data_IF_397541794179
#
_entry.id   IF_397541794179
#
_cell.length_a   1.000
_cell.length_b   1.000
_cell.length_c   1.000
_cell.angle_alpha   90.00
_cell.angle_beta   90.00
_cell.angle_gamma   90.00
#
_symmetry.space_group_name_H-M   'P 1'
#
loop_
_entity.id
_entity.type
_entity.pdbx_description
1 polymer ?
#
# COMPACT_ATOMS: atom_id res chain seq x y z
N UNK A 1 -5.58 -23.01 -3.76
CA UNK A 1 -4.89 -22.19 -4.07
C UNK A 1 -3.53 -22.44 -5.52
N UNK A 2 -2.74 -21.24 -5.94
CA UNK A 2 -2.08 -21.55 -6.88
C UNK A 2 -0.33 -21.60 -6.18
N UNK A 3 0.07 -21.84 -6.60
CA UNK A 3 1.59 -21.84 -6.00
C UNK A 3 2.27 -20.44 -6.32
N UNK A 4 1.31 -19.77 -7.37
CA UNK A 4 2.04 -18.20 -7.72
C UNK A 4 1.95 -17.41 -6.60
N UNK A 5 0.59 -17.77 -6.08
CA UNK A 5 0.34 -16.31 -5.32
C UNK A 5 1.57 -16.41 -3.75
N UNK A 6 1.57 -17.43 -3.44
CA UNK A 6 2.72 -17.55 -2.43
C UNK A 6 3.71 -17.35 -3.18
N UNK A 7 4.78 -17.19 -3.96
CA UNK A 7 5.64 -16.93 -4.80
C UNK A 7 5.66 -15.44 -4.40
N UNK A 8 4.55 -14.72 -4.94
CA UNK A 8 4.22 -13.39 -5.07
C UNK A 8 4.55 -12.69 -3.65
N UNK A 9 4.36 -13.40 -2.81
CA UNK A 9 4.00 -12.84 -1.48
C UNK A 9 5.73 -12.98 -0.74
N UNK A 10 6.04 -13.81 -1.46
CA UNK A 10 7.70 -14.35 -0.74
C UNK A 10 8.69 -13.08 -1.86
N UNK A 11 8.07 -12.67 -3.21
CA UNK A 11 9.15 -11.94 -3.96
C UNK A 11 8.68 -10.58 -2.97
N UNK A 12 7.40 -10.47 -2.40
CA UNK A 12 7.46 -8.76 -1.33
C UNK A 12 8.06 -8.60 -0.47
N UNK A 13 8.78 -9.67 0.34
CA UNK A 13 9.78 -10.24 1.12
C UNK A 13 11.13 -9.18 0.93
N UNK A 14 11.18 -9.84 -0.52
CA UNK A 14 13.19 -8.99 -0.87
C UNK A 14 12.51 -7.68 -1.15
N UNK A 15 11.17 -6.64 -1.31
CA UNK A 15 11.29 -5.66 -1.55
C UNK A 15 11.07 -5.12 -0.27
N UNK A 16 10.38 -5.59 0.47
CA UNK A 16 11.04 -5.29 2.06
C UNK A 16 12.13 -5.37 2.68
N UNK A 17 13.38 -6.20 2.76
CA UNK A 17 14.62 -6.19 2.93
C UNK A 17 15.71 -5.13 2.47
N UNK A 18 14.96 -4.99 1.02
CA UNK A 18 15.98 -4.08 0.13
C UNK A 18 15.53 -2.89 0.76
N UNK A 19 14.36 -2.27 1.39
CA UNK A 19 14.26 -1.22 1.98
C UNK A 19 15.24 -1.23 3.30
N UNK A 20 14.80 -1.97 4.51
CA UNK A 20 15.95 -2.22 5.53
C UNK A 20 17.11 -2.53 5.47
N UNK A 21 17.81 -2.98 4.18
CA UNK A 21 19.01 -2.83 3.89
C UNK A 21 19.55 -1.37 3.43
N UNK A 22 18.96 -0.87 2.47
CA UNK A 22 19.18 0.47 2.33
C UNK A 22 19.31 1.76 3.65
N UNK A 23 17.94 1.36 4.45
CA UNK A 23 17.92 2.24 5.63
C UNK A 23 19.13 1.96 6.68
N UNK A 24 19.18 0.82 6.98
CA UNK A 24 20.63 0.53 7.55
C UNK A 24 21.89 1.07 7.60
N UNK A 25 22.03 1.17 5.98
CA UNK A 25 23.12 1.93 5.03
C UNK A 25 22.91 2.65 5.07
N UNK A 26 21.91 3.64 5.01
CA UNK A 26 21.68 4.98 5.26
C UNK A 26 22.39 5.71 6.71
N UNK A 27 21.36 5.30 7.70
CA UNK A 27 21.47 5.22 9.06
C UNK A 27 22.84 5.62 9.36
N UNK A 28 24.02 4.18 8.88
CA UNK A 28 25.15 4.26 9.57
C UNK A 28 26.49 4.93 9.27
N UNK A 29 25.55 5.59 7.83
CA UNK A 29 26.80 6.66 6.65
C UNK A 29 25.80 7.84 7.22
N UNK A 30 24.66 8.13 7.84
CA UNK A 30 24.62 9.72 8.04
C UNK A 30 24.58 10.07 9.70
N UNK A 31 24.76 8.87 10.70
CA UNK A 31 25.93 8.86 11.90
C UNK A 31 27.12 8.93 11.70
N UNK A 32 27.77 7.97 11.02
CA UNK A 32 29.16 8.21 11.28
C UNK A 32 29.72 9.50 10.62
N UNK A 33 29.28 10.04 9.44
CA UNK A 33 29.74 11.35 9.02
C UNK A 33 29.08 12.76 9.77
N UNK A 34 27.91 12.36 10.30
CA UNK A 34 27.37 13.29 11.72
C UNK A 34 28.16 13.32 12.99
N UNK A 35 28.92 12.13 13.19
CA UNK A 35 29.60 12.07 14.45
C UNK A 35 31.34 12.58 14.12
N UNK A 36 31.75 12.34 12.84
CA UNK A 36 32.86 12.50 12.73
C UNK A 36 33.05 14.59 12.22
N UNK A 37 32.00 14.91 11.20
CA UNK A 37 32.13 16.17 10.74
C UNK A 37 31.09 17.20 12.21
N UNK A 38 30.89 16.83 13.21
CA UNK A 38 29.88 17.54 13.95
C UNK A 38 28.65 18.24 13.54
N UNK A 39 27.73 17.50 12.81
CA UNK A 39 26.46 17.59 12.01
C UNK A 39 25.23 17.33 12.85
N UNK A 40 24.87 17.85 13.60
CA UNK A 40 23.50 17.62 14.25
C UNK A 40 22.35 17.15 13.38
N UNK A 41 22.27 17.85 12.35
CA UNK A 41 21.49 17.88 11.28
C UNK A 41 21.54 16.43 10.65
N UNK A 42 23.15 16.19 10.51
CA UNK A 42 23.23 14.53 9.96
C UNK A 42 22.74 13.62 10.97
N UNK A 43 22.64 13.82 12.08
CA UNK A 43 22.38 13.16 13.18
C UNK A 43 21.47 12.69 13.24
N UNK A 44 20.54 14.08 13.80
CA UNK A 44 19.28 13.94 13.29
C UNK A 44 18.36 13.20 12.58
N UNK A 45 18.92 13.36 10.78
CA UNK A 45 18.33 12.63 10.07
C UNK A 45 18.27 11.31 10.01
N UNK A 46 19.92 11.14 10.65
CA UNK A 46 20.19 9.22 10.68
C UNK A 46 19.23 8.55 11.62
N UNK A 47 18.98 9.33 12.97
CA UNK A 47 17.48 8.67 13.83
C UNK A 47 16.78 8.87 13.12
N UNK A 48 15.84 9.83 12.00
CA UNK A 48 14.89 9.75 11.43
C UNK A 48 15.08 8.30 10.82
N UNK A 49 15.63 8.08 10.48
CA UNK A 49 15.46 6.63 9.43
C UNK A 49 15.46 5.71 10.45
N UNK A 50 15.69 5.31 11.69
CA UNK A 50 15.34 4.60 12.48
C UNK A 50 13.78 4.28 12.41
N UNK A 51 13.36 5.00 12.23
CA UNK A 51 11.79 5.14 12.32
C UNK A 51 11.36 4.09 11.18
N UNK A 52 11.86 4.57 10.41
CA UNK A 52 11.67 4.09 8.46
C UNK A 52 12.00 2.84 8.94
N UNK A 53 12.95 2.45 9.41
CA UNK A 53 13.59 1.09 9.82
C UNK A 53 12.24 -0.24 10.04
N UNK A 54 11.85 0.76 11.31
CA UNK A 54 10.56 0.46 12.07
C UNK A 54 9.19 -0.25 11.31
N UNK A 55 9.35 0.75 10.56
CA UNK A 55 7.96 0.69 9.65
C UNK A 55 8.05 -0.23 8.81
N UNK A 56 9.39 -0.46 7.96
CA UNK A 56 9.51 -1.57 7.05
C UNK A 56 9.74 -2.73 7.64
N UNK A 57 10.15 -2.96 8.92
CA UNK A 57 9.84 -4.20 9.63
C UNK A 57 8.50 -4.59 10.15
N UNK A 58 7.86 -3.77 10.23
CA UNK A 58 6.42 -3.70 10.60
C UNK A 58 5.84 -4.21 9.22
N UNK A 59 6.01 -3.81 8.18
CA UNK A 59 5.85 -4.39 6.54
C UNK A 59 6.81 -5.81 6.74
N UNK A 60 7.78 -6.27 6.59
CA UNK A 60 8.21 -7.25 6.77
C UNK A 60 7.65 -8.43 7.78
N UNK A 61 6.89 -7.93 8.70
CA UNK A 61 6.12 -8.87 10.26
C UNK A 61 4.91 -9.17 9.13
N UNK A 62 4.36 -7.96 8.78
CA UNK A 62 3.13 -8.45 7.83
C UNK A 62 2.79 -9.48 6.98
N UNK A 63 3.92 -8.98 5.65
CA UNK A 63 3.92 -9.67 4.58
C UNK A 63 4.37 -11.71 4.87
N UNK A 64 5.41 -11.94 6.29
CA UNK A 64 5.92 -13.11 6.86
C UNK A 64 4.50 -13.65 6.91
N UNK A 65 3.72 -12.77 7.94
CA UNK A 65 2.46 -13.21 8.44
C UNK A 65 1.36 -13.62 7.42
N UNK A 66 1.48 -12.94 6.60
CA UNK A 66 0.35 -13.10 5.46
C UNK A 66 0.76 -14.62 4.03
N UNK A 67 2.00 -15.31 4.60
CA UNK A 67 2.16 -16.01 3.91
C UNK A 67 1.95 -17.41 4.58
N UNK A 68 1.46 -17.32 5.96
CA UNK A 68 1.08 -18.59 6.39
C UNK A 68 -0.70 -19.31 5.82
N UNK A 69 -0.67 -20.29 5.63
CA UNK A 69 -1.48 -21.21 5.21
C UNK A 69 -2.82 -20.67 6.02
N UNK A 70 -4.13 -21.47 5.44
CA UNK A 70 -5.62 -21.42 6.54
C UNK A 70 -4.94 -22.46 7.28
N UNK A 71 -4.99 -22.10 8.80
CA UNK A 71 -5.22 -22.94 9.92
C UNK A 71 -6.84 -22.61 10.54
N UNK A 72 -7.13 -23.64 11.46
CA UNK A 72 -7.99 -23.49 12.22
C UNK A 72 -9.04 -22.18 12.44
N UNK A 73 -8.63 -21.48 13.32
CA UNK A 73 -9.02 -20.06 13.52
C UNK A 73 -9.24 -18.92 12.23
N UNK A 74 -8.18 -19.28 11.15
CA UNK A 74 -8.50 -18.44 10.13
C UNK A 74 -8.46 -19.78 8.36
N UNK A 75 -9.73 -20.08 8.73
CA UNK A 75 -10.34 -20.09 7.45
C UNK A 75 -9.84 -20.17 5.71
N UNK A 76 -9.79 -18.65 5.47
CA UNK A 76 -9.53 -17.89 4.59
C UNK A 76 -7.62 -17.53 4.26
N UNK A 77 -6.96 -17.34 5.78
CA UNK A 77 -5.50 -17.91 6.02
C UNK A 77 -5.36 -16.27 6.19
N UNK A 78 -3.96 -15.60 6.45
CA UNK A 78 -3.62 -14.40 6.92
C UNK A 78 -3.38 -13.55 5.98
N UNK A 79 -4.05 -13.74 5.16
CA UNK A 79 -3.70 -12.62 4.30
C UNK A 79 -4.31 -10.70 4.44
N UNK A 80 -4.99 -10.61 5.55
CA UNK A 80 -5.66 -9.67 6.00
C UNK A 80 -4.34 -8.82 6.93
N UNK A 81 -3.07 -9.38 7.28
CA UNK A 81 -1.64 -9.41 7.84
C UNK A 81 -1.11 -7.99 7.14
N UNK A 82 -1.63 -8.30 6.02
CA UNK A 82 -0.67 -7.28 4.73
C UNK A 82 -1.10 -6.13 5.00
N UNK A 83 -2.32 -5.68 4.69
CA UNK A 83 -3.35 -4.94 4.88
C UNK A 83 -3.52 -4.14 6.38
N UNK A 84 -3.25 -4.71 7.71
CA UNK A 84 -2.65 -4.17 8.58
C UNK A 84 -1.53 -3.73 8.76
N UNK A 85 -0.45 -4.29 8.52
CA UNK A 85 1.51 -3.81 7.58
C UNK A 85 0.98 -2.46 7.59
N UNK A 86 0.39 -2.50 6.58
CA UNK A 86 0.30 -0.97 5.37
C UNK A 86 -0.03 -0.31 6.49
N UNK A 87 -1.35 -0.32 7.36
CA UNK A 87 -2.51 0.49 8.13
C UNK A 87 -0.98 1.04 9.11
N UNK A 88 -0.38 0.01 9.76
CA UNK A 88 0.65 0.34 11.08
C UNK A 88 1.57 1.80 10.04
N UNK A 89 2.22 1.03 9.09
CA UNK A 89 3.08 1.80 8.56
C UNK A 89 2.80 3.62 8.38
N UNK A 90 1.26 3.19 7.99
CA UNK A 90 0.50 4.73 7.78
C UNK A 90 0.59 5.65 8.54
N UNK A 91 0.39 4.87 10.19
CA UNK A 91 0.32 5.50 11.12
C UNK A 91 2.04 6.18 11.76
N UNK A 92 2.93 5.09 11.66
CA UNK A 92 4.39 5.67 11.63
C UNK A 92 4.91 7.12 10.81
N UNK A 93 4.51 6.49 9.27
CA UNK A 93 4.56 7.73 8.14
C UNK A 93 4.05 9.29 8.79
N UNK A 94 2.53 9.01 9.52
CA UNK A 94 1.30 10.25 9.63
C UNK A 94 2.69 11.13 10.69
N UNK A 95 2.93 10.43 12.04
CA UNK A 95 4.43 10.67 12.50
C UNK A 95 5.40 11.74 12.13
N UNK A 96 5.82 10.74 11.30
CA UNK A 96 6.96 11.64 11.06
C UNK A 96 6.83 12.90 9.93
N UNK A 97 5.61 12.59 9.38
CA UNK A 97 5.32 13.23 8.09
C UNK A 97 4.85 15.03 9.77
N UNK A 98 4.46 14.50 10.89
CA UNK A 98 3.93 15.38 11.44
C UNK A 98 5.10 16.38 12.48
N UNK A 99 5.88 15.49 12.30
CA UNK A 99 7.14 15.96 12.94
C UNK A 99 8.19 16.88 12.24
N UNK A 100 8.24 16.82 11.00
CA UNK A 100 8.70 17.50 9.59
C UNK A 100 8.22 18.97 10.13
N UNK A 101 6.61 18.64 9.79
CA UNK A 101 5.78 20.08 9.94
C UNK A 101 6.03 20.54 11.15
N UNK A 102 5.93 20.23 12.24
CA UNK A 102 6.47 20.66 13.45
C UNK A 102 7.15 21.62 13.75
N UNK A 103 8.27 20.70 13.21
CA UNK A 103 9.95 21.15 13.44
C UNK A 103 10.18 22.43 12.28
N UNK A 104 9.76 22.48 11.32
CA UNK A 104 9.49 23.44 9.95
C UNK A 104 9.33 24.43 10.61
N UNK A 105 7.67 24.32 10.50
CA UNK A 105 6.94 25.75 11.48
C UNK A 105 7.95 25.95 12.57
N UNK A 106 8.43 25.93 13.19
CA UNK A 106 8.85 26.13 14.53
C UNK A 106 10.36 26.87 14.14
N UNK A 107 10.92 26.36 13.30
CA UNK A 107 12.49 27.14 12.95
C UNK A 107 11.84 28.57 11.88
N UNK A 108 10.66 28.65 11.20
CA UNK A 108 10.41 29.77 11.07
C UNK A 108 10.13 30.62 12.45
N UNK A 109 9.43 30.65 13.10
CA UNK A 109 9.10 31.43 13.85
C UNK A 109 9.98 31.51 14.89
N UNK A 110 11.50 30.97 15.15
CA UNK A 110 12.40 31.18 15.96
C UNK A 110 13.79 32.00 15.27
N UNK A 111 13.57 31.71 13.81
CA UNK A 111 14.89 32.61 13.32
C UNK A 111 15.85 31.93 13.25
N UNK A 112 15.90 30.57 13.62
CA UNK A 112 17.46 29.90 14.06
C UNK A 112 17.43 29.75 12.52
N UNK A 113 18.93 29.95 12.12
CA UNK A 113 19.71 29.95 10.79
C UNK A 113 21.00 29.08 11.03
N UNK A 114 20.75 28.35 11.26
CA UNK A 114 22.05 27.36 11.45
C UNK A 114 22.33 27.23 10.08
N UNK A 115 23.84 27.16 9.46
CA UNK A 115 24.40 27.16 7.70
C UNK A 115 24.52 25.50 8.25
N UNK A 116 23.74 24.46 7.15
CA UNK A 116 24.26 23.26 7.63
C UNK A 116 25.63 23.28 6.52
N UNK A 117 26.50 22.55 6.64
CA UNK A 117 27.66 22.60 6.24
C UNK A 117 27.38 22.12 5.13
N UNK A 118 28.03 22.29 3.79
CA UNK A 118 28.08 21.79 2.77
C UNK A 118 27.63 20.25 2.26
N UNK A 119 28.86 19.47 3.05
CA UNK A 119 28.40 18.21 3.01
C UNK A 119 27.44 17.42 3.32
N UNK A 120 26.66 18.29 4.02
CA UNK A 120 25.55 17.95 4.46
C UNK A 120 24.33 17.40 3.71
N UNK A 121 24.49 18.76 2.43
CA UNK A 121 23.34 18.34 1.42
C UNK A 121 23.95 17.43 0.58
N UNK A 122 25.19 17.18 0.00
CA UNK A 122 25.89 16.35 -0.64
C UNK A 122 25.63 14.85 -0.26
N UNK A 123 25.72 15.01 1.29
CA UNK A 123 24.65 13.17 1.84
C UNK A 123 23.64 13.08 1.83
N UNK A 124 23.12 14.45 1.91
CA UNK A 124 21.58 14.44 1.58
C UNK A 124 21.13 14.03 0.31
N UNK A 125 21.84 14.58 -0.65
CA UNK A 125 21.52 14.39 -2.23
C UNK A 125 22.09 12.74 -2.61
N UNK A 126 23.05 12.02 -1.79
CA UNK A 126 23.36 10.94 -2.25
C UNK A 126 22.12 10.18 -1.21
N UNK A 127 21.65 10.14 -0.10
CA UNK A 127 20.69 9.47 0.67
C UNK A 127 19.20 9.22 -0.41
N UNK A 128 18.92 10.29 -0.81
CA UNK A 128 17.71 11.08 -1.91
C UNK A 128 17.98 9.93 -2.87
N UNK A 129 18.97 9.80 -3.66
CA UNK A 129 19.36 9.25 -5.19
C UNK A 129 19.78 7.89 -4.93
N UNK A 130 20.03 6.83 -3.83
CA UNK A 130 20.00 5.78 -3.44
C UNK A 130 18.18 5.59 -3.24
N UNK A 131 17.53 6.53 -2.08
CA UNK A 131 16.06 6.27 -1.63
C UNK A 131 15.24 6.51 -2.72
N UNK A 132 15.01 7.05 -3.56
CA UNK A 132 14.34 6.85 -5.21
C UNK A 132 14.99 5.48 -5.84
N UNK A 133 15.92 4.99 -5.79
CA UNK A 133 16.25 3.91 -6.26
C UNK A 133 15.72 2.33 -6.30
N UNK A 134 15.46 2.71 -4.62
CA UNK A 134 14.86 1.72 -3.95
C UNK A 134 13.25 2.03 -4.05
N UNK A 135 12.63 3.30 -3.93
CA UNK A 135 11.42 3.69 -4.18
C UNK A 135 10.57 3.03 -5.61
N UNK A 136 11.65 3.17 -6.82
CA UNK A 136 11.55 2.57 -8.14
C UNK A 136 11.30 1.13 -8.17
N UNK A 137 12.27 0.17 -7.22
CA UNK A 137 12.14 -1.03 -7.48
C UNK A 137 11.57 -1.61 -6.79
N UNK A 138 10.82 -1.10 -5.69
CA UNK A 138 9.87 -1.53 -4.68
C UNK A 138 8.44 -1.12 -5.39
N UNK A 139 8.81 0.19 -6.03
CA UNK A 139 6.52 0.25 -6.48
C UNK A 139 6.58 -0.57 -7.50
N UNK A 140 7.46 -0.95 -8.79
CA UNK A 140 7.57 -1.79 -9.31
C UNK A 140 6.98 -2.91 -9.03
N UNK A 141 7.71 -3.66 -8.40
CA UNK A 141 7.75 -5.11 -7.05
C UNK A 141 6.19 -4.68 -6.68
N UNK A 142 5.56 -3.90 -5.39
CA UNK A 142 4.33 -3.96 -5.50
C UNK A 142 3.17 -3.48 -6.53
N UNK A 143 3.59 -3.16 -7.62
CA UNK A 143 2.53 -3.25 -8.54
C UNK A 143 2.54 -4.55 -9.37
N UNK A 144 3.53 -5.28 -9.31
CA UNK A 144 3.43 -6.54 -10.24
C UNK A 144 2.71 -7.51 -9.20
N UNK A 145 2.82 -7.61 -7.37
CA UNK A 145 2.60 -8.86 -6.82
C UNK A 145 0.92 -8.04 -6.42
N UNK A 146 0.57 -6.84 -6.33
CA UNK A 146 -0.83 -6.41 -6.02
C UNK A 146 -0.51 -5.81 -4.66
N UNK A 147 0.87 -6.13 -3.88
CA UNK A 147 1.17 -5.75 -2.39
C UNK A 147 0.48 -4.18 -2.13
N UNK A 148 -0.40 -4.15 -0.91
CA UNK A 148 -0.41 -3.02 -0.39
C UNK A 148 0.57 -2.77 0.79
N UNK A 149 1.40 -3.69 1.20
CA UNK A 149 2.25 -3.50 2.17
C UNK A 149 3.36 -3.04 1.88
N UNK A 150 4.03 -3.75 0.61
CA UNK A 150 5.00 -3.48 -0.05
C UNK A 150 4.84 -1.54 -0.41
N UNK A 151 3.69 -1.56 -0.95
CA UNK A 151 3.08 -0.07 -1.62
C UNK A 151 3.58 1.22 -0.76
N UNK A 152 3.30 0.83 0.52
CA UNK A 152 3.23 2.07 1.83
C UNK A 152 4.80 1.80 2.20
N UNK A 153 5.56 0.75 2.24
CA UNK A 153 6.72 0.76 2.19
C UNK A 153 7.38 1.71 0.97
N UNK A 154 7.35 1.48 -0.21
CA UNK A 154 7.78 2.38 -1.65
C UNK A 154 7.37 3.58 -1.35
N UNK A 155 6.19 4.02 -0.53
CA UNK A 155 5.90 5.11 -0.36
C UNK A 155 6.79 6.09 0.22
N UNK A 156 7.08 5.30 1.30
CA UNK A 156 7.55 5.45 2.51
C UNK A 156 9.12 5.92 1.92
N UNK A 157 9.84 5.19 1.29
CA UNK A 157 11.08 4.94 0.60
C UNK A 157 11.33 6.60 -0.33
N UNK A 158 9.67 6.59 -0.76
CA UNK A 158 9.97 8.19 -1.66
C UNK A 158 9.33 9.40 -0.19
N UNK A 159 8.84 9.27 0.73
CA UNK A 159 8.74 10.47 1.33
C UNK A 159 10.57 10.60 1.93
N UNK A 160 11.40 9.38 2.36
CA UNK A 160 12.68 9.81 2.50
C UNK A 160 13.55 10.68 1.95
N UNK A 161 13.17 10.11 0.38
CA UNK A 161 14.06 10.65 -0.60
C UNK A 161 13.54 12.46 -0.74
N UNK A 162 12.14 12.91 -0.90
CA UNK A 162 11.93 14.05 -0.96
C UNK A 162 12.23 14.95 0.34
N UNK A 163 12.46 14.42 1.50
CA UNK A 163 13.00 14.85 2.43
C UNK A 163 14.32 15.06 2.33
N UNK A 164 15.22 14.37 2.27
CA UNK A 164 16.39 14.32 1.51
C UNK A 164 16.82 15.78 0.58
N UNK A 165 16.14 15.40 -0.54
CA UNK A 165 15.97 16.59 -1.78
C UNK A 165 15.01 17.98 -0.84
N UNK A 166 14.23 18.03 -0.14
CA UNK A 166 13.87 19.20 0.41
C UNK A 166 14.98 19.78 1.41
N UNK A 167 15.59 19.01 1.87
CA UNK A 167 17.38 19.29 2.77
C UNK A 167 18.14 19.51 1.83
N UNK A 168 18.53 19.65 1.26
CA UNK A 168 19.51 19.66 -0.16
C UNK A 168 19.03 21.18 -0.60
N UNK A 169 17.85 21.00 -0.95
CA UNK A 169 17.22 22.31 -1.94
C UNK A 169 17.26 23.72 -1.05
N UNK A 170 16.83 23.51 0.74
CA UNK A 170 17.19 24.31 1.79
C UNK A 170 18.74 24.66 2.34
N UNK A 171 19.75 23.69 2.28
CA UNK A 171 20.70 23.90 2.60
C UNK A 171 21.38 24.77 1.31
N UNK A 172 21.27 24.54 -0.14
CA UNK A 172 21.77 25.60 -0.78
C UNK A 172 20.80 26.57 -1.30
N UNK A 173 19.90 26.95 -0.99
CA UNK A 173 18.95 28.16 -0.94
C UNK A 173 19.86 29.27 0.67
N UNK A 174 19.94 28.59 1.53
CA UNK A 174 21.01 29.14 2.71
C UNK A 174 22.25 29.69 2.35
N UNK A 175 22.84 28.92 1.86
CA UNK A 175 23.89 29.38 1.00
C UNK A 175 24.11 30.66 0.10
N UNK A 176 22.79 30.88 -0.77
CA UNK A 176 22.90 32.13 -1.19
C UNK A 176 21.68 33.13 -0.54
N UNK A 177 22.14 33.44 0.52
CA UNK A 177 21.14 34.06 1.81
C UNK A 177 19.52 34.18 1.82
N UNK A 178 19.29 32.74 1.19
CA UNK A 178 17.63 32.58 1.51
C UNK A 178 17.76 31.25 2.96
N UNK A 179 17.84 31.62 3.73
CA UNK A 179 18.28 30.57 4.91
C UNK A 179 16.31 30.34 5.14
N UNK A 180 15.41 30.73 4.92
CA UNK A 180 14.39 30.76 4.66
C UNK A 180 13.70 29.62 4.00
N UNK A 181 14.35 29.20 3.09
CA UNK A 181 14.01 28.88 1.95
C UNK A 181 13.79 26.66 2.72
N UNK A 182 14.87 26.35 3.66
CA UNK A 182 14.69 25.37 4.11
C UNK A 182 13.60 25.04 4.86
N UNK A 183 12.94 25.94 6.17
CA UNK A 183 11.71 25.52 6.44
C UNK A 183 10.81 25.66 5.78
N UNK A 184 10.44 26.44 4.72
CA UNK A 184 9.41 26.32 3.54
C UNK A 184 9.32 24.81 2.84
N UNK A 185 10.32 24.63 2.46
CA UNK A 185 11.01 23.06 1.98
C UNK A 185 10.73 21.86 2.98
N UNK A 186 10.70 22.35 3.74
CA UNK A 186 10.57 21.35 4.87
C UNK A 186 8.63 20.97 5.12
N UNK A 187 8.38 22.60 5.29
CA UNK A 187 6.60 22.35 5.09
C UNK A 187 6.33 21.75 3.77
N UNK A 188 6.65 22.17 2.55
CA UNK A 188 5.83 21.59 1.50
C UNK A 188 6.13 20.29 1.58
N UNK A 189 7.24 19.33 2.06
CA UNK A 189 7.29 18.13 2.05
C UNK A 189 6.66 17.22 3.10
N UNK A 190 6.53 18.24 4.19
CA UNK A 190 5.82 17.72 5.16
C UNK A 190 4.24 17.27 5.27
N UNK A 191 3.56 17.95 4.49
CA UNK A 191 2.21 18.02 3.37
C UNK A 191 2.44 17.08 3.04
N UNK A 192 3.44 16.70 1.87
CA UNK A 192 3.05 15.77 0.67
C UNK A 192 2.92 13.95 1.38
N UNK A 193 4.31 14.16 2.59
CA UNK A 193 4.57 13.04 3.80
C UNK A 193 2.95 12.63 4.56
N UNK A 194 2.08 13.94 5.04
CA UNK A 194 0.76 13.65 5.72
C UNK A 194 -0.76 13.29 4.70
N UNK A 195 -0.24 14.00 3.17
CA UNK A 195 -0.90 13.33 2.03
C UNK A 195 -0.77 12.23 2.04
N UNK A 196 0.42 11.34 2.17
CA UNK A 196 0.73 10.11 1.51
C UNK A 196 0.01 9.14 1.97
N UNK A 197 0.87 9.56 3.90
CA UNK A 197 -0.10 8.59 4.74
C UNK A 197 -1.48 8.82 5.07
N UNK A 198 -2.39 9.86 4.48
CA UNK A 198 -3.66 9.38 4.74
C UNK A 198 -4.33 9.02 3.39
N UNK A 199 -3.69 8.80 2.71
CA UNK A 199 -3.98 8.12 1.25
C UNK A 199 -3.98 6.50 1.38
N UNK A 200 -2.59 6.10 2.37
CA UNK A 200 -2.06 4.45 2.82
C UNK A 200 -3.61 4.28 3.87
N UNK A 201 -3.96 4.95 4.71
CA UNK A 201 -4.55 4.91 5.84
C UNK A 201 -6.19 4.68 5.07
N UNK A 202 -6.23 5.66 4.53
CA UNK A 202 -7.85 6.02 3.75
C UNK A 202 -8.08 4.29 3.19
N UNK A 203 -7.35 4.13 2.09
CA UNK A 203 -7.23 2.41 1.30
C UNK A 203 -7.23 1.66 2.23
N UNK A 204 -6.53 1.19 3.35
CA UNK A 204 -6.09 0.46 3.71
C UNK A 204 -7.19 -0.52 4.98
N UNK A 205 -7.70 1.14 5.24
CA UNK A 205 -8.92 1.17 6.26
C UNK A 205 -10.35 0.42 5.25
N UNK A 206 -10.44 1.03 4.06
CA UNK A 206 -11.39 0.70 3.10
C UNK A 206 -11.46 -0.32 3.02
N UNK A 207 -10.14 -0.92 2.38
CA UNK A 207 -9.64 -2.29 2.47
C UNK A 207 -10.35 -3.50 3.36
N UNK A 208 -10.15 -3.16 4.64
CA UNK A 208 -10.15 -3.92 6.37
C UNK A 208 -11.90 -3.74 6.42
N UNK A 209 -12.50 -2.84 5.63
CA UNK A 209 -14.45 -2.79 6.35
C UNK A 209 -14.88 -3.42 5.05
N UNK A 210 -14.13 -3.99 4.16
CA UNK A 210 -14.27 -5.04 2.84
C UNK A 210 -15.35 -3.86 1.34
N UNK A 211 -14.76 -2.84 2.02
CA UNK A 211 -14.58 -1.59 0.68
C UNK A 211 -13.44 -2.13 -0.72
N UNK A 212 -14.60 -1.97 -1.76
CA UNK A 212 -14.21 -1.89 -3.35
C UNK A 212 -14.06 -1.07 -4.01
N UNK A 213 -13.52 -0.85 -5.20
CA UNK A 213 -13.25 0.02 -6.06
C UNK A 213 -14.24 -0.25 -7.12
N UNK A 214 -15.31 0.82 -7.10
CA UNK A 214 -16.86 1.32 -8.14
C UNK A 214 -16.73 0.34 -9.49
N UNK A 215 -15.20 1.36 -10.05
CA UNK A 215 -15.08 0.90 -11.57
C UNK A 215 -14.31 -0.77 -11.39
N UNK A 216 -13.77 -1.15 -10.80
CA UNK A 216 -13.13 -2.32 -10.73
C UNK A 216 -14.56 -3.52 -11.04
N UNK A 217 -15.14 -2.68 -10.04
CA UNK A 217 -17.07 -4.23 -9.90
C UNK A 217 -17.42 -3.65 -10.83
N UNK A 218 -17.66 -2.95 -11.08
CA UNK A 218 -18.53 -2.50 -12.72
C UNK A 218 -17.80 -3.61 -14.17
N UNK A 219 -16.24 -3.50 -14.20
CA UNK A 219 -15.41 -4.11 -14.98
C UNK A 219 -15.60 -5.92 -15.05
N UNK A 220 -15.82 -6.60 -13.47
CA UNK A 220 -16.50 -7.67 -13.12
C UNK A 220 -17.57 -7.57 -13.63
N UNK A 221 -18.62 -7.40 -13.19
CA UNK A 221 -20.42 -7.19 -13.27
C UNK A 221 -19.90 -7.41 -15.08
N UNK A 222 -19.53 -6.42 -15.80
CA UNK A 222 -19.70 -6.49 -17.21
C UNK A 222 -19.00 -7.33 -17.74
N UNK A 223 -17.92 -8.09 -17.40
CA UNK A 223 -17.46 -9.62 -17.41
C UNK A 223 -18.48 -10.81 -17.22
N UNK A 224 -18.53 -11.12 -15.95
CA UNK A 224 -19.53 -11.98 -15.66
C UNK A 224 -21.28 -11.74 -16.44
N UNK A 225 -21.76 -10.67 -16.52
CA UNK A 225 -22.81 -10.30 -17.80
C UNK A 225 -22.68 -10.61 -19.03
N UNK A 226 -21.71 -10.77 -19.62
CA UNK A 226 -20.92 -11.38 -21.19
C UNK A 226 -21.01 -12.88 -20.83
N UNK A 227 -21.46 -13.65 -20.12
CA UNK A 227 -21.04 -14.81 -19.78
C UNK A 227 -22.25 -15.79 -20.79
N UNK A 228 -22.07 -16.77 -21.16
CA UNK A 228 -22.69 -17.52 -21.63
C UNK A 228 -24.01 -18.10 -20.65
N UNK A 229 -25.40 -17.92 -20.99
CA UNK A 229 -26.12 -18.65 -19.89
C UNK A 229 -26.62 -17.50 -18.86
N UNK A 230 -25.85 -16.15 -18.61
CA UNK A 230 -26.35 -15.60 -17.44
C UNK A 230 -27.15 -14.93 -18.25
N UNK A 231 -28.24 -14.39 -17.75
CA UNK A 231 -29.68 -13.55 -17.89
C UNK A 231 -29.51 -12.27 -17.77
N UNK A 232 -29.20 -12.17 -16.31
CA UNK A 232 -28.72 -11.02 -15.75
C UNK A 232 -28.05 -11.35 -14.26
N UNK A 233 -27.57 -10.37 -13.58
CA UNK A 233 -26.89 -10.47 -12.28
C UNK A 233 -27.90 -9.66 -11.12
N UNK A 234 -28.17 -10.66 -10.35
CA UNK A 234 -29.03 -9.66 -9.38
C UNK A 234 -28.31 -9.17 -8.31
N UNK A 235 -26.72 -9.88 -7.62
CA UNK A 235 -25.93 -9.04 -6.51
C UNK A 235 -24.85 -9.21 -7.02
N UNK A 236 -24.11 -8.47 -6.50
CA UNK A 236 -22.34 -9.15 -6.98
C UNK A 236 -22.00 -7.85 -5.59
N UNK A 237 -20.87 -8.94 -4.69
CA UNK A 237 -19.99 -8.64 -4.03
C UNK A 237 -18.27 -8.40 -4.00
N UNK A 238 -17.53 -8.02 -3.99
CA UNK A 238 -16.21 -7.98 -3.66
C UNK A 238 -15.31 -7.20 -2.67
N UNK A 239 -14.37 -7.95 -2.29
CA UNK A 239 -13.63 -7.65 -0.95
C UNK A 239 -12.16 -7.98 -1.57
N UNK A 240 -11.38 -6.57 -1.12
CA UNK A 240 -9.82 -7.08 -0.88
C UNK A 240 -9.43 -7.62 0.55
N UNK A 241 -8.55 -8.78 0.15
CA UNK A 241 -8.14 -9.70 0.82
C UNK A 241 -6.35 -9.75 0.74
N UNK A 242 -6.02 -8.69 1.46
CA UNK A 242 -4.41 -8.95 1.34
C UNK A 242 -4.08 -8.38 -0.47
N UNK A 243 -3.36 -9.27 -0.84
CA UNK A 243 -3.03 -8.56 -2.07
C UNK A 243 -4.38 -9.64 -3.24
N UNK A 244 -5.04 -10.12 -3.13
CA UNK A 244 -6.16 -10.94 -3.17
C UNK A 244 -7.33 -10.22 -3.19
N UNK A 245 -8.45 -10.80 -4.44
CA UNK A 245 -9.81 -9.98 -4.36
C UNK A 245 -10.40 -11.57 -4.29
N UNK A 246 -11.76 -11.14 -3.46
CA UNK A 246 -12.69 -12.38 -3.25
C UNK A 246 -13.77 -11.33 -4.03
N UNK A 247 -14.84 -12.70 -4.56
CA UNK A 247 -16.20 -11.90 -5.17
C UNK A 247 -17.31 -12.97 -5.16
N UNK A 248 -17.87 -12.60 -4.36
CA UNK A 248 -19.22 -13.09 -4.30
C UNK A 248 -20.43 -12.64 -5.51
N UNK A 249 -21.07 -13.55 -5.97
CA UNK A 249 -22.09 -13.05 -7.16
C UNK A 249 -23.42 -13.82 -7.47
N UNK A 250 -24.29 -13.38 -7.82
CA UNK A 250 -25.94 -14.13 -7.50
C UNK A 250 -25.86 -13.86 -9.17
N UNK A 251 -26.31 -15.17 -10.04
CA UNK A 251 -26.50 -14.96 -11.10
C UNK A 251 -27.96 -15.41 -11.68
N UNK A 252 -28.55 -14.82 -12.43
CA UNK A 252 -29.89 -15.60 -13.26
C UNK A 252 -29.44 -15.95 -14.84
N UNK A 253 -30.06 -17.22 -14.28
CA UNK A 253 -30.33 -18.19 -15.43
C UNK A 253 -31.29 -19.02 -15.42
N UNK A 254 -31.79 -19.74 -17.02
CA UNK A 254 -32.88 -20.10 -17.19
C UNK A 254 -33.33 -21.37 -16.39
N UNK A 255 -34.66 -21.22 -16.30
CA UNK A 255 -35.48 -21.99 -14.79
C UNK A 255 -34.91 -23.34 -15.06
N UNK A 256 -35.10 -23.46 -16.51
CA UNK A 256 -35.08 -25.00 -17.25
C UNK A 256 -33.77 -26.04 -17.46
N UNK A 257 -32.94 -25.07 -16.79
CA UNK A 257 -31.30 -25.50 -16.91
C UNK A 257 -31.20 -26.79 -16.32
N UNK A 258 -30.75 -27.98 -16.22
CA UNK A 258 -30.03 -29.07 -15.52
C UNK A 258 -29.30 -28.07 -14.21
N UNK A 259 -28.68 -28.96 -13.58
CA UNK A 259 -27.84 -28.28 -12.50
C UNK A 259 -26.89 -28.96 -12.73
N UNK A 260 -26.09 -29.53 -13.87
CA UNK A 260 -24.81 -29.49 -14.71
C UNK A 260 -24.37 -28.02 -15.98
N UNK A 261 -25.43 -28.13 -15.92
CA UNK A 261 -25.18 -26.75 -17.04
C UNK A 261 -25.15 -25.26 -16.38
N UNK A 262 -25.98 -25.67 -15.13
CA UNK A 262 -25.83 -24.44 -14.16
C UNK A 262 -24.61 -24.33 -13.45
N UNK A 263 -23.96 -25.49 -13.22
CA UNK A 263 -22.59 -25.71 -12.73
C UNK A 263 -21.71 -25.53 -13.71
N UNK A 264 -21.56 -25.48 -15.33
CA UNK A 264 -20.96 -25.23 -16.14
C UNK A 264 -20.92 -23.57 -16.54
N UNK A 265 -22.06 -23.14 -16.30
CA UNK A 265 -21.91 -21.10 -16.31
C UNK A 265 -20.93 -20.69 -15.03
N UNK A 266 -21.05 -21.64 -13.60
CA UNK A 266 -20.14 -21.30 -12.67
C UNK A 266 -18.97 -21.19 -13.11
N UNK A 267 -18.44 -22.37 -13.50
CA UNK A 267 -17.39 -22.54 -14.13
C UNK A 267 -16.42 -21.31 -15.07
N UNK A 268 -17.29 -21.10 -16.24
CA UNK A 268 -17.07 -20.30 -17.26
C UNK A 268 -17.07 -18.81 -16.58
N UNK A 269 -17.90 -18.20 -15.49
CA UNK A 269 -17.68 -17.11 -14.98
C UNK A 269 -16.27 -17.64 -14.04
N UNK A 270 -15.93 -18.17 -13.41
CA UNK A 270 -15.05 -18.14 -13.11
C UNK A 270 -13.70 -18.48 -13.16
N UNK A 271 -13.45 -18.83 -14.76
CA UNK A 271 -12.60 -19.02 -15.93
C UNK A 271 -12.00 -17.62 -16.02
N UNK A 272 -13.49 -16.86 -16.75
CA UNK A 272 -13.32 -15.74 -17.09
C UNK A 272 -12.84 -14.54 -16.62
N UNK A 273 -13.06 -15.07 -14.93
CA UNK A 273 -12.66 -14.06 -13.85
C UNK A 273 -11.30 -14.68 -13.48
N UNK A 274 -10.54 -15.74 -13.34
CA UNK A 274 -8.89 -15.61 -13.62
C UNK A 274 -8.33 -14.91 -14.89
N UNK A 275 -8.76 -15.49 -15.91
CA UNK A 275 -8.39 -14.87 -17.04
C UNK A 275 -8.36 -13.64 -17.26
N UNK A 276 -9.15 -12.82 -17.10
CA UNK A 276 -8.80 -11.26 -17.28
C UNK A 276 -8.54 -9.85 -16.56
N UNK A 277 -9.34 -10.99 -14.98
CA UNK A 277 -9.16 -9.78 -13.82
C UNK A 277 -7.67 -10.49 -12.69
N UNK A 278 -7.44 -11.97 -13.20
CA UNK A 278 -6.63 -12.58 -12.40
C UNK A 278 -7.25 -12.63 -10.86
N UNK A 279 -8.61 -13.02 -11.01
CA UNK A 279 -9.03 -12.99 -9.37
C UNK A 279 -9.62 -14.61 -9.62
N UNK A 280 -9.11 -15.47 -8.77
CA UNK A 280 -8.94 -16.77 -8.69
C UNK A 280 -10.18 -17.27 -7.60
N UNK A 281 -10.53 -16.11 -6.68
CA UNK A 281 -11.56 -16.89 -5.64
C UNK A 281 -13.20 -16.06 -5.69
N UNK A 282 -13.78 -16.89 -6.80
CA UNK A 282 -14.96 -16.53 -6.99
C UNK A 282 -16.12 -17.10 -6.55
N UNK A 283 -17.13 -17.04 -5.98
CA UNK A 283 -18.27 -17.98 -5.20
C UNK A 283 -19.50 -16.97 -6.21
N UNK A 284 -20.12 -18.48 -7.09
CA UNK A 284 -21.22 -18.04 -7.36
C UNK A 284 -22.26 -18.49 -6.95
N UNK A 285 -23.56 -18.09 -6.88
CA UNK A 285 -24.77 -18.52 -6.58
C UNK A 285 -25.60 -18.31 -7.74
N UNK A 286 -26.17 -19.56 -8.17
CA UNK A 286 -27.25 -19.31 -9.51
C UNK A 286 -28.52 -19.77 -8.86
N UNK A 287 -29.49 -18.80 -9.53
CA UNK A 287 -31.24 -18.68 -8.98
C UNK A 287 -31.60 -18.98 -10.82
N UNK A 288 -32.61 -19.58 -10.38
CA UNK A 288 -33.24 -19.52 -11.54
C UNK A 288 -34.45 -18.29 -11.65
N UNK A 289 -34.48 -17.37 -13.19
CA UNK A 289 -35.04 -16.94 -13.61
C UNK A 289 -36.23 -16.77 -13.17
N UNK A 290 -37.22 -16.42 -12.27
CA UNK A 290 -38.86 -17.13 -12.11
C UNK A 290 -39.41 -15.44 -12.53
N UNK A 291 -40.18 -15.44 -13.01
CA UNK A 291 -40.91 -14.02 -13.26
C UNK A 291 -41.79 -13.73 -12.06
N UNK A 292 -41.28 -12.17 -11.71
CA UNK A 292 -41.72 -11.78 -10.47
C UNK A 292 -42.77 -12.20 -9.71
N UNK A 293 -43.10 -13.56 -9.32
CA UNK A 293 -44.56 -13.96 -8.22
C UNK A 293 -43.92 -14.45 -7.47
N UNK A 294 -42.74 -14.80 -7.09
CA UNK A 294 -42.37 -15.72 -5.57
C UNK A 294 -41.39 -14.58 -5.05
N UNK A 295 -41.29 -13.36 -5.01
CA UNK A 295 -40.27 -12.58 -4.32
C UNK A 295 -41.04 -11.81 -2.90
N UNK A 296 -42.26 -12.56 -2.86
CA UNK A 296 -43.56 -12.15 -1.65
C UNK A 296 -42.64 -12.25 -0.01
N UNK A 297 -41.49 -12.91 -0.11
CA UNK A 297 -41.18 -13.38 1.00
C UNK A 297 -39.71 -12.37 1.79
N UNK A 298 -40.27 -11.75 2.96
CA UNK A 298 -38.98 -11.02 3.79
C UNK A 298 -38.18 -11.56 4.08
N UNK A 299 -37.20 -11.74 3.44
CA UNK A 299 -35.74 -12.06 3.99
C UNK A 299 -35.26 -11.24 5.19
N UNK A 300 -35.73 -11.33 6.43
CA UNK A 300 -35.53 -10.70 7.29
C UNK A 300 -33.81 -10.10 7.55
N UNK A 301 -33.79 -8.46 8.13
CA UNK A 301 -33.00 -7.80 8.96
C UNK A 301 -32.70 -8.82 9.83
N UNK A 302 -31.46 -9.40 10.02
CA UNK A 302 -30.78 -8.95 11.12
C UNK A 302 -29.11 -9.04 11.43
#
# INVERSE_FOLDING_TARGET
MTLDQYNDIKKGEKGAWVSIVAYLALTSLKLGVGYWYASEALVADGFNNLTDIAASLAVLIGLRISQKPPDQDHQYGHFRAETIAALIASFIMATVGLQVLITAASSLFKGTHSTPHILTAVVALFAAACMLGVYWYNNRLAKQINSMALRAAAKDNLSDALVSIGAAIGIFGAQLGLPWLDPVAALAVGFIICKTAWSIFYSSTHALTDGFDEQELTSLRSTIAKTNGVKSIKDIKARIHGSNVLVDVVVMVDADLSLVEGHRICDEIEKRMGRKHNIMNVHVHVEPLIGDKADSLPHGAS
#
